data_IF_985144350144
#
_entry.id   IF_985144350144
#
_cell.length_a   1.000
_cell.length_b   1.000
_cell.length_c   1.000
_cell.angle_alpha   90.00
_cell.angle_beta   90.00
_cell.angle_gamma   90.00
#
_symmetry.space_group_name_H-M   'P 1'
#
loop_
_entity.id
_entity.type
_entity.pdbx_description
1 polymer ?
#
# COMPACT_ATOMS: atom_id res chain seq x y z
N UNK A 1 16.09 -10.10 17.64
CA UNK A 1 15.74 -8.82 17.84
C UNK A 1 15.28 -8.24 16.11
N UNK A 2 14.32 -8.72 15.66
CA UNK A 2 13.32 -7.85 14.67
C UNK A 2 13.02 -6.28 15.04
N UNK A 3 14.08 -5.84 14.15
CA UNK A 3 13.91 -4.36 14.42
C UNK A 3 12.64 -4.06 13.22
N UNK A 4 11.88 -4.18 13.69
CA UNK A 4 10.19 -3.10 12.78
C UNK A 4 10.76 -1.78 12.92
N UNK A 5 11.05 -1.90 11.49
CA UNK A 5 11.57 -0.19 11.10
C UNK A 5 10.53 0.64 11.55
N UNK A 6 10.64 1.66 12.68
CA UNK A 6 9.25 2.30 12.63
C UNK A 6 9.18 3.19 11.47
N UNK A 7 7.46 3.12 10.80
CA UNK A 7 7.12 4.06 10.26
C UNK A 7 7.83 5.44 10.56
N UNK A 8 8.33 6.24 9.67
CA UNK A 8 8.83 7.68 10.35
C UNK A 8 7.52 8.27 10.55
N UNK A 9 6.98 8.32 12.04
CA UNK A 9 6.68 9.55 12.84
C UNK A 9 6.25 10.63 12.07
N UNK A 10 5.32 11.62 11.37
CA UNK A 10 5.22 12.84 11.01
C UNK A 10 6.25 13.59 10.97
N UNK A 11 7.42 13.32 10.28
CA UNK A 11 8.14 14.81 9.70
C UNK A 11 7.01 15.44 8.65
N UNK A 12 6.52 16.36 8.70
CA UNK A 12 6.18 17.03 7.37
C UNK A 12 7.89 18.12 6.70
N UNK A 13 8.52 17.24 6.08
CA UNK A 13 9.49 17.89 5.75
C UNK A 13 8.94 17.70 3.67
N UNK A 14 8.77 18.26 2.43
CA UNK A 14 7.66 18.46 1.67
C UNK A 14 8.99 17.62 0.90
N UNK A 15 8.70 16.29 0.37
CA UNK A 15 8.95 15.89 -1.16
C UNK A 15 7.52 15.75 -1.81
N UNK A 16 6.96 16.83 -2.28
CA UNK A 16 5.50 17.21 -3.02
C UNK A 16 5.60 16.11 -4.32
N UNK A 17 6.19 15.12 -4.71
CA UNK A 17 6.29 13.84 -5.36
C UNK A 17 5.88 12.60 -4.85
N UNK A 18 6.51 12.31 -3.39
CA UNK A 18 6.29 11.07 -2.46
C UNK A 18 4.93 11.27 -1.90
N UNK A 19 4.50 11.84 -1.68
CA UNK A 19 3.34 12.31 -0.89
C UNK A 19 1.90 11.48 -2.23
N UNK A 20 2.25 12.10 -3.15
CA UNK A 20 1.28 12.12 -4.28
C UNK A 20 1.63 10.72 -4.79
N UNK A 21 2.67 10.20 -4.87
CA UNK A 21 3.12 8.66 -5.41
C UNK A 21 2.25 7.98 -4.41
N UNK A 22 2.67 8.18 -3.42
CA UNK A 22 1.80 7.36 -2.11
C UNK A 22 0.03 7.43 -1.83
N UNK A 23 -0.72 8.77 -2.18
CA UNK A 23 -1.71 9.01 -2.32
C UNK A 23 -2.24 8.28 -3.88
N UNK A 24 -1.96 7.92 -5.25
CA UNK A 24 -1.77 7.28 -6.07
C UNK A 24 -1.71 5.96 -5.51
N UNK A 25 -0.74 5.08 -5.40
CA UNK A 25 -0.77 4.15 -4.76
C UNK A 25 -1.81 3.28 -3.89
N UNK A 26 -2.11 4.48 -2.79
CA UNK A 26 -3.34 4.15 -2.03
C UNK A 26 -4.84 4.34 -2.96
N UNK A 27 -5.29 4.92 -3.98
CA UNK A 27 -6.53 4.41 -4.34
C UNK A 27 -6.65 3.42 -5.70
N UNK A 28 -5.15 2.97 -6.21
CA UNK A 28 -5.33 1.87 -6.66
C UNK A 28 -5.21 0.58 -6.18
N UNK A 29 -4.62 0.55 -4.54
CA UNK A 29 -5.01 -0.41 -3.40
C UNK A 29 -7.01 -0.79 -2.87
N UNK A 30 -7.77 0.57 -3.31
CA UNK A 30 -8.73 0.93 -2.73
C UNK A 30 -9.67 0.72 -4.13
N UNK A 31 -9.17 1.11 -5.30
CA UNK A 31 -9.53 0.55 -6.33
C UNK A 31 -9.45 -1.03 -6.83
N UNK A 32 -8.33 -2.16 -6.27
CA UNK A 32 -8.59 -3.11 -6.10
C UNK A 32 -7.09 -3.21 -7.74
N UNK A 33 -6.52 -2.25 -7.68
CA UNK A 33 -5.73 -2.43 -9.09
C UNK A 33 -4.27 -2.92 -8.19
N UNK A 34 -4.44 -4.05 -8.15
CA UNK A 34 -3.22 -4.47 -7.36
C UNK A 34 -1.76 -4.39 -8.20
N UNK A 35 -1.97 -5.25 -9.37
CA UNK A 35 -0.67 -4.82 -10.07
C UNK A 35 -0.27 -4.08 -9.97
N UNK A 36 -0.44 -2.64 -10.65
CA UNK A 36 -0.24 -1.56 -10.56
C UNK A 36 0.04 -0.88 -9.25
N UNK A 37 -0.60 -0.96 -8.29
CA UNK A 37 -0.46 -0.90 -7.14
C UNK A 37 0.93 -1.47 -6.27
N UNK A 38 1.64 -2.64 -6.84
CA UNK A 38 2.83 -3.10 -6.53
C UNK A 38 3.74 -2.71 -7.58
N UNK A 39 3.09 -2.20 -9.02
CA UNK A 39 4.46 -1.73 -9.74
C UNK A 39 5.07 0.00 -9.10
N UNK A 40 3.61 0.27 -8.63
CA UNK A 40 3.98 1.57 -7.93
C UNK A 40 4.68 2.02 -6.86
N UNK A 41 4.34 1.03 -6.05
CA UNK A 41 5.30 0.52 -4.75
C UNK A 41 6.81 -0.25 -4.97
N UNK A 42 6.98 -0.24 -6.27
CA UNK A 42 8.32 -0.94 -6.49
C UNK A 42 9.01 0.12 -6.99
N UNK A 43 8.15 1.20 -7.67
CA UNK A 43 9.43 2.54 -7.75
C UNK A 43 9.43 3.41 -7.43
N UNK A 44 8.04 3.67 -6.80
CA UNK A 44 8.55 4.70 -5.19
C UNK A 44 9.83 4.19 -4.47
N UNK A 45 9.31 2.75 -4.10
CA UNK A 45 10.96 2.36 -2.84
C UNK A 45 12.01 1.97 -3.26
N UNK A 46 11.69 1.88 -4.81
CA UNK A 46 12.79 0.76 -5.70
C UNK A 46 13.45 -0.63 -5.17
N UNK A 47 12.30 -1.23 -4.72
CA UNK A 47 12.52 -2.41 -3.68
C UNK A 47 12.36 -3.54 -4.97
N UNK A 48 12.60 -4.77 -4.12
CA UNK A 48 12.21 -6.25 -4.48
C UNK A 48 10.85 -6.51 -4.93
N UNK A 49 10.28 -7.24 -5.57
CA UNK A 49 8.92 -7.67 -5.68
C UNK A 49 8.51 -7.92 -4.02
N UNK A 50 9.22 -9.13 -3.56
CA UNK A 50 8.77 -9.34 -2.45
C UNK A 50 8.78 -8.43 -1.24
N UNK A 51 9.79 -7.16 -1.59
CA UNK A 51 9.50 -6.40 0.09
C UNK A 51 8.24 -5.76 -0.57
N UNK A 52 7.94 -5.22 -2.19
CA UNK A 52 6.54 -4.72 -2.51
C UNK A 52 5.62 -5.00 -1.85
N UNK A 53 5.27 -6.66 -1.76
CA UNK A 53 4.32 -7.64 -1.64
C UNK A 53 3.67 -7.14 0.02
N UNK A 54 5.30 -7.28 1.18
CA UNK A 54 4.91 -6.58 2.41
C UNK A 54 4.94 -5.29 2.28
N UNK A 55 4.90 -3.98 1.93
CA UNK A 55 4.67 -2.85 1.70
C UNK A 55 3.39 -2.80 1.29
N UNK A 56 2.85 -3.53 0.41
CA UNK A 56 1.69 -3.61 0.19
C UNK A 56 0.62 -4.38 0.90
N UNK A 57 0.78 -5.14 1.88
CA UNK A 57 -0.34 -5.87 2.93
C UNK A 57 0.04 -4.39 3.77
N UNK A 58 0.82 -4.05 4.63
CA UNK A 58 0.93 -3.25 5.40
C UNK A 58 0.20 -2.26 4.93
N UNK A 59 0.30 -2.02 4.20
CA UNK A 59 -0.51 -0.55 3.65
C UNK A 59 -2.49 -0.35 3.39
N UNK A 60 -2.30 -1.70 2.80
CA UNK A 60 -3.62 -2.38 2.67
C UNK A 60 -4.56 -2.56 4.09
N UNK A 61 -3.77 -3.08 4.81
CA UNK A 61 -4.26 -3.03 6.03
C UNK A 61 -4.76 -1.79 6.97
N UNK A 62 -3.63 -1.15 7.01
CA UNK A 62 -3.56 0.94 7.64
C UNK A 62 -4.97 1.39 7.06
N UNK A 63 -4.99 1.38 5.55
CA UNK A 63 -6.22 1.83 4.94
C UNK A 63 -7.69 1.25 5.40
N UNK A 64 -7.40 0.06 5.29
CA UNK A 64 -8.82 -0.53 5.85
C UNK A 64 -9.52 -0.89 7.23
N UNK A 65 -8.47 0.12 7.91
CA UNK A 65 -8.35 0.38 9.37
C UNK A 65 -8.93 1.89 9.69
N UNK A 66 -8.23 3.04 8.78
CA UNK A 66 -8.48 4.12 8.58
C UNK A 66 -9.80 4.78 7.96
N UNK A 67 -9.83 3.80 6.60
CA UNK A 67 -10.60 4.07 5.40
C UNK A 67 -11.93 2.77 5.42
N UNK A 68 -12.71 2.50 6.10
CA UNK A 68 -12.79 0.99 5.87
C UNK A 68 -14.22 1.11 4.38
N UNK A 69 -15.07 2.38 4.59
CA UNK A 69 -15.92 2.51 4.19
C UNK A 69 -15.61 3.08 2.41
N UNK A 70 -14.42 3.42 1.78
CA UNK A 70 -13.09 3.51 0.77
C UNK A 70 -13.70 2.25 0.44
N UNK A 71 -13.55 0.55 0.53
CA UNK A 71 -13.52 -0.17 0.63
C UNK A 71 -15.00 -1.00 0.46
N UNK A 72 -15.31 -1.21 -0.93
CA UNK A 72 -16.84 -1.32 -1.64
C UNK A 72 -16.49 -3.28 -1.67
N UNK A 73 -15.63 -3.94 -1.28
CA UNK A 73 -15.47 -5.25 -1.35
C UNK A 73 -14.88 -5.66 -0.24
N UNK A 74 -15.41 -6.94 0.67
CA UNK A 74 -14.98 -7.57 2.05
C UNK A 74 -13.55 -7.92 1.57
N UNK A 75 -12.87 -8.67 2.66
CA UNK A 75 -11.06 -9.24 2.87
C UNK A 75 -11.35 -10.15 1.71
N UNK A 76 -12.47 -11.26 2.07
CA UNK A 76 -12.45 -11.85 0.79
C UNK A 76 -12.26 -12.06 -0.59
N UNK A 77 -13.39 -10.84 -1.01
CA UNK A 77 -14.01 -10.75 -2.26
C UNK A 77 -12.01 -9.83 -2.39
N UNK A 78 -12.01 -9.15 -1.78
CA UNK A 78 -10.73 -8.26 -2.30
C UNK A 78 -9.61 -9.47 -2.93
N UNK A 79 -9.22 -10.68 -2.75
CA UNK A 79 -7.97 -11.43 -2.88
C UNK A 79 -8.42 -12.33 -4.03
N UNK A 80 -9.92 -12.59 -3.94
CA UNK A 80 -10.44 -13.66 -5.06
C UNK A 80 -9.62 -13.24 -6.59
N UNK A 81 -8.93 -14.16 -6.82
CA UNK A 81 -8.53 -14.69 -8.16
C UNK A 81 -7.01 -13.86 -8.22
N UNK A 82 -6.23 -13.66 -6.87
CA UNK A 82 -4.83 -13.43 -6.46
C UNK A 82 -4.16 -15.04 -5.89
N UNK A 83 -5.37 -15.73 -4.94
CA UNK A 83 -4.64 -17.08 -4.76
C UNK A 83 -5.18 -18.37 -5.37
N UNK A 84 -5.57 -18.19 -6.23
CA UNK A 84 -6.75 -19.33 -7.07
C UNK A 84 -5.58 -19.87 -7.46
#
# INVERSE_FOLDING_TARGET
MVVINPIPKLTVVLQDGRVDAWQSIDDLIVQRRIISAMQAIREAEGCSLQRAIDVFADRYELLRRTRPDDFKVSRDEYWRGVYT
#
